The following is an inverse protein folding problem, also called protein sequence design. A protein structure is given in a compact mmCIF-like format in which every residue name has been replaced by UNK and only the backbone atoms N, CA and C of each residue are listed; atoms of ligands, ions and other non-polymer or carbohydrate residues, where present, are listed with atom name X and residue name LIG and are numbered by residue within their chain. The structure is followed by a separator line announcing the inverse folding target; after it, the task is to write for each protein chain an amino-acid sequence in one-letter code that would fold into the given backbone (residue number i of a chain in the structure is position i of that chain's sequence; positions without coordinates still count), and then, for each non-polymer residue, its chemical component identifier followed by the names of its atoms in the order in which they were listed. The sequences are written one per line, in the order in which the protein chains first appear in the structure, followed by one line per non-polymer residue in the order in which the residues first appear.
data_IF_212552151568
#
_entry.id   IF_212552151568
#
_cell.length_a   1.000
_cell.length_b   1.000
_cell.length_c   1.000
_cell.angle_alpha   90.00
_cell.angle_beta   90.00
_cell.angle_gamma   90.00
#
_symmetry.space_group_name_H-M   'P 1'
#
loop_
_entity.id
_entity.type
_entity.pdbx_description
1 polymer ?
#
# COMPACT_ATOMS: atom_id res chain seq x y z
N UNK A 1 -32.08 24.60 0.35
CA UNK A 1 -32.60 25.02 -1.19
C UNK A 1 -31.32 23.97 -1.95
N UNK A 2 -31.76 22.55 -2.43
CA UNK A 2 -30.67 21.83 -3.46
C UNK A 2 -29.82 20.85 -2.54
N UNK A 3 -29.64 19.69 -2.77
CA UNK A 3 -30.50 18.21 -3.42
C UNK A 3 -29.11 17.62 -3.33
N UNK A 4 -29.38 16.39 -2.92
CA UNK A 4 -28.87 14.87 -3.11
C UNK A 4 -28.48 14.52 -4.30
N UNK A 5 -27.45 14.08 -5.15
CA UNK A 5 -27.99 12.92 -5.54
C UNK A 5 -26.67 10.93 -4.51
N UNK A 6 -28.01 10.25 -4.45
CA UNK A 6 -27.90 9.12 -4.42
C UNK A 6 -26.45 8.52 -5.47
N UNK A 7 -25.64 7.45 -4.87
CA UNK A 7 -24.63 6.48 -5.84
C UNK A 7 -24.94 5.17 -4.93
N UNK A 8 -26.49 4.41 -5.39
CA UNK A 8 -26.08 3.08 -4.61
C UNK A 8 -25.44 2.58 -5.67
N UNK A 9 -24.62 1.69 -5.29
CA UNK A 9 -23.96 -0.03 -6.40
C UNK A 9 -24.45 -1.14 -5.55
N UNK A 10 -25.36 -1.64 -5.87
CA UNK A 10 -26.06 -3.09 -5.69
C UNK A 10 -25.30 -3.44 -6.79
N UNK A 11 -24.30 -4.80 -6.50
CA UNK A 11 -23.83 -5.68 -7.48
C UNK A 11 -24.11 -6.85 -6.65
N UNK A 12 -25.64 -7.60 -7.52
CA UNK A 12 -26.12 -8.86 -7.43
C UNK A 12 -24.93 -9.87 -8.06
N UNK A 13 -24.86 -10.80 -7.50
CA UNK A 13 -24.80 -12.17 -8.85
C UNK A 13 -24.86 -13.54 -7.54
N UNK A 14 -25.82 -14.54 -7.99
CA UNK A 14 -26.24 -15.47 -7.52
C UNK A 14 -24.64 -16.35 -7.69
N UNK A 15 -24.43 -17.39 -7.30
CA UNK A 15 -24.12 -18.76 -7.25
C UNK A 15 -24.16 -19.72 -6.07
N UNK A 16 -25.18 -20.22 -5.98
CA UNK A 16 -25.69 -21.35 -4.94
C UNK A 16 -24.75 -22.60 -6.12
N UNK A 17 -23.78 -22.85 -5.36
CA UNK A 17 -23.01 -24.18 -5.86
C UNK A 17 -23.63 -25.37 -4.52
N UNK A 18 -25.19 -25.82 -4.94
CA UNK A 18 -25.58 -26.78 -4.26
C UNK A 18 -24.82 -28.12 -4.88
N UNK A 19 -23.48 -28.24 -4.70
CA UNK A 19 -22.92 -29.54 -4.81
C UNK A 19 -23.27 -30.96 -4.42
N UNK A 20 -24.03 -31.82 -5.28
CA UNK A 20 -24.34 -32.86 -5.33
C UNK A 20 -24.14 -33.84 -4.12
N UNK A 21 -24.83 -34.36 -3.47
CA UNK A 21 -24.73 -35.34 -2.52
C UNK A 21 -24.34 -36.75 -3.72
N UNK A 22 -22.86 -36.90 -3.55
CA UNK A 22 -22.34 -38.26 -3.84
C UNK A 22 -22.91 -39.10 -2.88
N UNK A 23 -23.62 -39.57 -2.61
CA UNK A 23 -23.93 -41.00 -1.99
C UNK A 23 -22.69 -41.98 -2.94
N UNK A 24 -21.64 -42.49 -2.53
CA UNK A 24 -21.16 -43.46 -3.01
C UNK A 24 -22.31 -44.98 -2.68
N UNK A 25 -23.24 -44.84 -3.55
CA UNK A 25 -23.86 -46.00 -3.96
C UNK A 25 -22.70 -47.29 -4.34
N UNK A 26 -21.95 -47.10 -3.40
CA UNK A 26 -20.45 -48.46 -3.44
C UNK A 26 -21.76 -49.58 -3.01
N UNK A 27 -22.65 -50.33 -3.86
CA UNK A 27 -22.83 -51.74 -3.27
C UNK A 27 -21.94 -52.90 -3.69
N UNK A 28 -20.99 -52.75 -3.01
CA UNK A 28 -20.63 -54.07 -2.12
C UNK A 28 -19.49 -54.19 -1.26
N UNK A 29 -20.31 -53.85 -0.10
CA UNK A 29 -19.53 -53.77 1.41
C UNK A 29 -20.70 -55.77 1.04
N UNK A 30 -20.36 -56.57 0.43
CA UNK A 30 -20.71 -57.82 0.44
C UNK A 30 -20.38 -58.48 1.84
N UNK A 31 -21.38 -58.41 2.86
CA UNK A 31 -20.90 -59.12 4.33
C UNK A 31 -20.38 -60.21 3.88
N UNK A 32 -18.90 -61.07 4.42
CA UNK A 32 -18.43 -62.04 3.65
C UNK A 32 -19.10 -63.10 3.99
N UNK A 33 -20.45 -63.21 4.75
CA UNK A 33 -21.16 -64.25 5.21
C UNK A 33 -22.11 -64.57 3.60
N UNK A 34 -22.67 -63.14 3.08
CA UNK A 34 -23.52 -63.66 2.10
C UNK A 34 -22.35 -63.91 0.88
N UNK A 35 -21.28 -63.40 0.86
CA UNK A 35 -20.27 -63.65 -0.52
C UNK A 35 -20.03 -65.01 -0.37
N UNK A 36 -19.94 -65.66 1.07
CA UNK A 36 -20.14 -67.42 0.99
C UNK A 36 -21.08 -68.18 0.47
N UNK A 37 -22.60 -67.20 0.93
CA UNK A 37 -23.97 -67.96 0.73
C UNK A 37 -24.00 -67.77 -0.67
N UNK A 38 -23.65 -66.80 -1.60
CA UNK A 38 -23.91 -66.75 -3.04
C UNK A 38 -22.89 -67.25 -3.56
N UNK A 39 -21.69 -67.66 -2.78
CA UNK A 39 -20.47 -68.85 -3.72
C UNK A 39 -20.93 -70.19 -3.90
N UNK A 40 -22.04 -70.64 -2.42
CA UNK A 40 -22.42 -71.66 -1.92
C UNK A 40 -23.52 -72.20 -2.74
N UNK A 41 -24.63 -71.29 -3.61
CA UNK A 41 -25.97 -71.44 -4.47
C UNK A 41 -25.17 -71.51 -5.83
N UNK A 42 -24.24 -70.93 -6.06
CA UNK A 42 -23.26 -71.37 -7.49
C UNK A 42 -22.70 -72.70 -7.63
N UNK A 43 -21.85 -72.73 -6.16
CA UNK A 43 -20.95 -73.92 -6.64
C UNK A 43 -22.12 -75.08 -6.10
N UNK A 44 -22.48 -75.17 -5.50
CA UNK A 44 -23.75 -76.33 -5.36
C UNK A 44 -25.44 -76.20 -5.49
N UNK A 45 -25.69 -75.94 -6.74
CA UNK A 45 -26.61 -75.67 -7.18
C UNK A 45 -28.01 -76.47 -6.00
N UNK A 46 -28.67 -76.06 -5.82
CA UNK A 46 -29.98 -76.83 -4.61
C UNK A 46 -30.76 -77.53 -5.54
N UNK A 47 -30.32 -77.59 -7.13
CA UNK A 47 -31.40 -78.40 -8.00
C UNK A 47 -30.67 -79.18 -8.03
N UNK A 48 -31.25 -81.00 -7.97
CA UNK A 48 -30.20 -82.09 -7.94
C UNK A 48 -29.60 -82.23 -9.88
N UNK A 49 -28.89 -82.40 -9.89
CA UNK A 49 -28.01 -82.45 -11.37
C UNK A 49 -28.68 -83.43 -11.76
N UNK A 50 -30.18 -83.17 -12.77
CA UNK A 50 -30.42 -84.58 -13.27
C UNK A 50 -29.45 -85.71 -14.36
N UNK A 51 -28.89 -86.40 -13.42
CA UNK A 51 -27.62 -87.33 -14.51
C UNK A 51 -28.56 -87.34 -15.77
N UNK A 52 -28.27 -87.64 -16.65
CA UNK A 52 -28.09 -88.32 -17.92
C UNK A 52 -28.72 -89.82 -17.69
N UNK A 53 -30.29 -90.47 -17.62
CA UNK A 53 -30.56 -91.64 -17.23
C UNK A 53 -30.51 -92.72 -18.06
N UNK A 54 -29.21 -93.72 -18.16
CA UNK A 54 -28.54 -94.16 -19.49
C UNK A 54 -27.37 -95.00 -19.50
N UNK A 55 -26.57 -93.39 -19.81
CA UNK A 55 -24.61 -93.80 -19.61
C UNK A 55 -23.89 -93.25 -18.19
N UNK A 56 -23.87 -94.30 -17.88
CA UNK A 56 -22.77 -93.95 -16.42
C UNK A 56 -21.92 -93.34 -16.95
N UNK A 57 -21.03 -93.30 -18.43
CA UNK A 57 -20.33 -92.90 -18.94
C UNK A 57 -20.31 -91.19 -19.12
N UNK A 58 -21.26 -91.10 -19.70
CA UNK A 58 -21.90 -89.37 -19.81
C UNK A 58 -21.97 -88.66 -18.47
N UNK A 59 -22.41 -89.61 -17.69
CA UNK A 59 -22.36 -88.87 -16.46
C UNK A 59 -20.76 -88.51 -15.54
N UNK A 60 -19.88 -89.09 -15.77
CA UNK A 60 -18.42 -89.36 -15.57
C UNK A 60 -18.01 -87.67 -15.83
N UNK A 61 -17.96 -88.06 -17.90
CA UNK A 61 -17.43 -86.58 -18.38
C UNK A 61 -18.44 -85.37 -18.02
N UNK A 62 -19.24 -85.22 -17.77
CA UNK A 62 -20.00 -83.98 -17.13
C UNK A 62 -19.59 -83.34 -15.51
N UNK A 63 -19.25 -84.29 -14.82
CA UNK A 63 -18.63 -84.27 -13.30
C UNK A 63 -17.03 -83.85 -14.06
N UNK A 64 -16.54 -84.52 -14.92
CA UNK A 64 -14.97 -83.85 -14.95
C UNK A 64 -14.88 -82.65 -15.45
N UNK A 65 -15.66 -82.35 -16.45
CA UNK A 65 -16.33 -81.32 -17.20
C UNK A 65 -16.37 -80.48 -15.83
N UNK A 66 -17.23 -79.83 -15.06
CA UNK A 66 -17.73 -79.09 -13.84
C UNK A 66 -16.48 -79.00 -13.46
N UNK A 67 -15.63 -80.15 -12.65
CA UNK A 67 -14.94 -79.90 -12.13
C UNK A 67 -13.20 -79.37 -12.24
N UNK A 68 -13.76 -79.54 -13.83
CA UNK A 68 -12.33 -78.68 -14.87
C UNK A 68 -12.52 -77.41 -14.48
N UNK A 69 -13.90 -76.58 -14.95
CA UNK A 69 -14.29 -75.61 -15.33
C UNK A 69 -14.30 -75.34 -13.14
N UNK A 70 -14.24 -75.89 -12.10
CA UNK A 70 -14.37 -75.45 -10.89
C UNK A 70 -12.99 -74.90 -10.57
N UNK A 71 -12.15 -75.90 -10.66
CA UNK A 71 -10.57 -75.72 -10.65
C UNK A 71 -9.97 -74.63 -11.04
N UNK A 72 -10.48 -74.08 -12.69
CA UNK A 72 -10.30 -73.19 -13.81
C UNK A 72 -10.72 -71.83 -12.54
N UNK A 73 -11.50 -71.46 -12.89
CA UNK A 73 -12.57 -70.36 -11.51
C UNK A 73 -11.38 -70.30 -10.49
N UNK A 74 -10.86 -71.21 -9.69
CA UNK A 74 -10.55 -71.25 -8.52
C UNK A 74 -9.02 -70.41 -8.59
N UNK A 75 -8.44 -70.96 -9.60
CA UNK A 75 -7.08 -70.81 -10.29
C UNK A 75 -6.89 -69.21 -10.18
N UNK A 76 -7.92 -68.85 -11.21
CA UNK A 76 -7.71 -67.46 -11.70
C UNK A 76 -8.13 -66.39 -10.25
N UNK A 77 -8.99 -67.34 -9.09
CA UNK A 77 -9.74 -66.04 -7.71
C UNK A 77 -8.68 -66.09 -7.45
N UNK A 78 -7.39 -67.23 -6.95
CA UNK A 78 -6.10 -67.40 -5.95
C UNK A 78 -5.39 -65.79 -7.08
N UNK A 79 -5.31 -65.97 -8.14
CA UNK A 79 -3.91 -65.04 -8.61
C UNK A 79 -4.81 -63.23 -8.32
N UNK A 80 -6.18 -63.52 -8.49
CA UNK A 80 -6.78 -62.00 -7.94
C UNK A 80 -6.48 -61.76 -6.58
N UNK A 81 -6.40 -62.68 -5.84
CA UNK A 81 -6.15 -62.53 -4.24
C UNK A 81 -5.01 -62.10 -4.04
N UNK A 82 -3.98 -62.37 -4.60
CA UNK A 82 -2.50 -62.27 -4.68
C UNK A 82 -2.43 -60.90 -4.87
N UNK A 83 -2.78 -60.07 -5.82
CA UNK A 83 -3.00 -58.53 -6.42
C UNK A 83 -3.83 -57.59 -5.26
N UNK A 84 -4.65 -58.23 -4.62
CA UNK A 84 -5.31 -57.95 -3.46
C UNK A 84 -4.75 -57.55 -2.16
N UNK A 85 -3.62 -58.15 -1.98
CA UNK A 85 -2.79 -58.25 -1.12
C UNK A 85 -1.70 -56.81 -1.38
N UNK A 86 -1.66 -56.60 -2.10
CA UNK A 86 -0.69 -55.52 -2.95
C UNK A 86 -1.31 -54.25 -2.59
N UNK A 87 -2.71 -54.16 -3.06
CA UNK A 87 -3.55 -53.34 -3.34
C UNK A 87 -3.78 -52.42 -1.86
N UNK A 88 -3.87 -53.38 -0.80
CA UNK A 88 -4.30 -53.83 0.64
C UNK A 88 -2.88 -52.40 1.32
N UNK A 89 -1.26 -52.83 0.80
CA UNK A 89 -0.47 -52.23 0.80
C UNK A 89 -0.36 -51.01 0.31
N UNK A 90 -0.47 -50.85 -0.94
CA UNK A 90 -0.42 -49.68 -1.80
C UNK A 90 -1.84 -48.56 -0.91
N UNK A 91 -2.80 -49.09 -0.68
CA UNK A 91 -4.02 -48.23 0.54
C UNK A 91 -3.39 -48.08 1.71
N UNK A 92 -2.52 -48.51 2.26
CA UNK A 92 -1.71 -48.11 3.66
C UNK A 92 -0.74 -47.41 3.32
N UNK A 93 -0.27 -46.92 2.22
CA UNK A 93 1.05 -46.33 1.87
C UNK A 93 -0.03 -44.87 1.64
N UNK A 94 -0.90 -44.95 0.79
CA UNK A 94 -1.81 -43.72 0.29
C UNK A 94 -2.20 -43.31 1.75
N UNK A 95 -3.06 -43.63 2.69
CA UNK A 95 -3.11 -43.39 3.59
C UNK A 95 -2.25 -42.15 4.54
N UNK A 96 -0.64 -42.88 4.84
CA UNK A 96 -0.08 -42.60 5.16
C UNK A 96 -0.05 -41.17 4.31
N UNK A 97 0.10 -41.20 3.18
CA UNK A 97 0.72 -40.13 2.82
C UNK A 97 -0.31 -38.82 2.74
N UNK A 98 -1.39 -39.21 2.42
CA UNK A 98 -2.57 -38.19 2.86
C UNK A 98 -2.47 -37.55 4.24
N UNK A 99 -1.88 -38.63 5.02
CA UNK A 99 -2.15 -37.85 6.14
C UNK A 99 -0.92 -36.89 6.86
N UNK A 100 0.56 -37.33 6.24
CA UNK A 100 1.26 -36.79 6.03
C UNK A 100 1.35 -35.13 5.13
N UNK A 101 1.05 -35.19 4.45
CA UNK A 101 0.39 -34.33 3.11
C UNK A 101 -0.65 -33.15 3.84
N UNK A 102 -1.50 -33.76 4.39
CA UNK A 102 -2.77 -33.14 4.95
C UNK A 102 -1.72 -32.04 5.90
N UNK A 103 -1.02 -32.88 7.16
CA UNK A 103 -0.13 -32.15 8.16
C UNK A 103 0.53 -30.60 8.06
N UNK A 104 1.23 -31.02 6.55
CA UNK A 104 2.06 -30.49 5.66
C UNK A 104 0.98 -29.10 5.16
N UNK A 105 0.56 -29.19 4.55
CA UNK A 105 -0.41 -28.09 4.16
C UNK A 105 -1.02 -27.54 5.46
N UNK A 106 -1.64 -27.63 6.50
CA UNK A 106 -1.81 -27.10 7.72
C UNK A 106 -0.84 -26.43 8.11
N UNK A 107 0.33 -26.91 8.43
CA UNK A 107 1.98 -25.96 8.39
C UNK A 107 1.88 -24.97 7.70
N UNK A 108 1.77 -25.21 6.72
CA UNK A 108 1.82 -24.07 5.30
C UNK A 108 0.78 -23.04 5.32
N UNK A 109 -0.39 -22.90 5.51
CA UNK A 109 -0.99 -22.36 5.65
C UNK A 109 -1.07 -20.72 6.60
N UNK A 110 -0.99 -21.92 7.76
CA UNK A 110 -0.17 -21.19 9.32
C UNK A 110 1.36 -20.35 8.66
N UNK A 111 2.25 -20.72 7.95
CA UNK A 111 3.49 -19.75 7.93
C UNK A 111 2.91 -18.81 7.19
N UNK A 112 1.86 -19.02 5.65
CA UNK A 112 1.08 -17.83 4.63
C UNK A 112 0.68 -17.03 5.71
N UNK A 113 -0.29 -17.73 6.83
CA UNK A 113 -1.24 -16.78 7.64
C UNK A 113 0.17 -15.55 8.51
N UNK A 114 1.08 -16.06 8.89
CA UNK A 114 2.02 -15.54 9.45
C UNK A 114 2.92 -14.45 8.61
N UNK A 115 3.23 -14.77 7.63
CA UNK A 115 3.64 -14.06 6.13
C UNK A 115 2.83 -12.35 6.01
N UNK A 116 1.60 -12.87 5.17
CA UNK A 116 0.75 -12.17 5.49
C UNK A 116 0.44 -10.99 6.31
N UNK A 117 0.64 -11.31 7.62
CA UNK A 117 0.48 -10.42 8.54
C UNK A 117 1.71 -9.88 8.96
N UNK A 118 2.60 -9.90 8.37
CA UNK A 118 3.78 -9.51 8.38
C UNK A 118 4.04 -8.52 7.51
N UNK A 119 3.41 -8.66 6.06
CA UNK A 119 3.50 -7.90 4.51
C UNK A 119 2.69 -6.54 5.51
N UNK A 120 1.35 -7.14 5.73
CA UNK A 120 0.39 -5.94 6.32
C UNK A 120 1.45 -5.03 7.29
N UNK A 121 2.18 -5.30 8.33
CA UNK A 121 2.70 -4.07 9.18
C UNK A 121 3.47 -3.83 8.62
N UNK A 122 4.59 -4.31 7.56
CA UNK A 122 5.55 -3.10 6.89
C UNK A 122 4.76 -2.17 6.06
N UNK A 123 3.74 -2.77 5.53
CA UNK A 123 2.49 -1.55 4.23
C UNK A 123 2.20 -0.52 5.49
N UNK A 124 1.38 -0.96 6.65
CA UNK A 124 1.33 0.38 7.69
C UNK A 124 2.31 1.07 7.95
N UNK A 125 3.36 0.62 8.29
CA UNK A 125 4.94 1.22 8.73
C UNK A 125 5.20 1.95 7.63
N UNK A 126 5.21 1.64 6.28
CA UNK A 126 5.72 2.41 4.94
C UNK A 126 4.49 3.43 4.87
N UNK A 127 3.32 3.54 4.88
CA UNK A 127 2.25 4.62 4.94
C UNK A 127 2.49 5.64 6.05
N UNK A 128 2.81 5.41 7.39
CA UNK A 128 3.45 5.90 8.10
C UNK A 128 4.46 7.36 7.89
N UNK A 129 5.53 6.07 7.20
CA UNK A 129 6.87 6.81 6.90
C UNK A 129 6.56 7.53 5.89
N UNK A 130 5.60 7.32 4.64
CA UNK A 130 5.09 8.22 2.99
C UNK A 130 4.20 9.56 4.04
N UNK A 131 3.63 9.50 4.87
CA UNK A 131 2.65 10.27 5.43
C UNK A 131 3.79 11.42 6.28
N UNK A 132 4.71 10.97 7.23
CA UNK A 132 5.78 11.55 7.35
C UNK A 132 6.64 12.16 6.63
N UNK A 133 6.60 11.82 5.35
CA UNK A 133 7.95 12.34 4.70
C UNK A 133 7.13 13.41 3.63
N UNK A 134 5.75 13.52 3.68
CA UNK A 134 4.73 14.75 2.99
C UNK A 134 4.48 15.57 3.88
N UNK A 135 4.55 15.62 5.20
CA UNK A 135 4.68 16.37 6.15
C UNK A 135 5.69 16.87 6.21
N UNK A 136 7.16 16.52 6.30
CA UNK A 136 8.12 17.29 6.17
C UNK A 136 8.32 17.95 5.37
N UNK A 137 7.87 17.86 4.16
CA UNK A 137 9.00 18.34 2.94
C UNK A 137 7.47 19.74 2.81
N UNK A 138 6.30 19.72 3.36
CA UNK A 138 5.32 20.63 3.42
C UNK A 138 5.91 21.87 4.38
N UNK A 139 6.39 21.30 5.36
CA UNK A 139 7.33 21.86 6.44
C UNK A 139 8.29 22.62 5.83
N UNK A 140 9.03 22.12 4.90
CA UNK A 140 10.13 22.34 4.35
C UNK A 140 10.33 23.19 3.68
N UNK A 141 8.90 22.98 2.52
CA UNK A 141 8.29 24.60 1.54
C UNK A 141 7.70 25.57 2.16
N UNK A 142 7.04 25.48 3.33
CA UNK A 142 6.93 26.57 4.20
C UNK A 142 7.78 27.66 4.57
N UNK A 143 9.22 26.78 5.08
CA UNK A 143 10.40 27.42 5.64
C UNK A 143 11.12 28.41 4.72
N UNK A 144 10.61 27.93 3.83
CA UNK A 144 11.39 28.45 2.49
C UNK A 144 10.55 29.40 1.86
N UNK A 145 9.06 29.65 1.91
CA UNK A 145 8.64 30.50 1.87
C UNK A 145 9.55 32.14 3.07
N UNK A 146 8.85 31.41 4.35
CA UNK A 146 9.25 32.01 5.61
C UNK A 146 10.44 32.88 4.83
N UNK A 147 11.76 31.96 4.70
CA UNK A 147 13.06 32.77 4.47
C UNK A 147 12.87 33.78 3.33
N UNK A 148 11.84 33.41 2.02
CA UNK A 148 12.07 34.71 1.23
C UNK A 148 11.50 35.98 1.54
N UNK A 149 10.10 35.65 2.63
CA UNK A 149 9.55 37.21 3.24
C UNK A 149 10.78 37.65 3.81
N UNK A 150 11.30 37.26 4.56
CA UNK A 150 12.74 37.34 5.24
C UNK A 150 13.55 38.08 4.62
N UNK A 151 14.05 37.55 3.82
CA UNK A 151 14.85 38.05 2.32
C UNK A 151 13.99 39.39 2.14
N UNK A 152 12.73 39.86 1.57
CA UNK A 152 11.63 40.75 1.29
C UNK A 152 12.01 41.84 2.37
N UNK A 153 11.99 41.39 3.52
CA UNK A 153 12.07 42.55 4.69
C UNK A 153 13.41 42.93 4.94
N UNK A 154 14.19 42.45 4.82
CA UNK A 154 15.44 42.67 4.92
C UNK A 154 15.98 43.62 3.72
N UNK A 155 16.05 43.09 2.83
CA UNK A 155 15.96 44.24 1.18
C UNK A 155 15.44 45.70 1.85
N UNK A 156 13.83 45.54 1.90
CA UNK A 156 13.41 46.65 2.27
C UNK A 156 13.59 48.11 3.79
N UNK A 157 14.05 47.03 4.35
CA UNK A 157 14.70 47.73 6.07
C UNK A 157 15.49 49.20 5.49
N UNK A 158 16.86 48.43 4.94
CA UNK A 158 17.73 49.53 4.78
C UNK A 158 17.27 50.99 3.84
N UNK A 159 16.64 50.74 3.28
CA UNK A 159 16.36 51.80 2.74
C UNK A 159 14.98 52.79 3.67
N UNK A 160 14.27 51.65 4.70
CA UNK A 160 12.90 52.55 5.51
C UNK A 160 14.22 53.26 6.17
N UNK A 161 15.11 52.51 7.02
CA UNK A 161 16.04 53.30 7.86
C UNK A 161 16.53 54.53 7.24
N UNK A 162 17.51 54.12 6.26
CA UNK A 162 17.96 55.47 5.38
C UNK A 162 16.54 56.79 5.76
N UNK A 163 15.66 56.47 5.48
CA UNK A 163 14.63 57.55 4.83
C UNK A 163 13.84 57.74 6.51
N UNK A 164 13.65 57.07 7.37
CA UNK A 164 13.51 57.70 8.63
C UNK A 164 14.56 58.02 9.09
N UNK A 165 15.67 58.13 9.13
CA UNK A 165 16.76 58.92 9.72
C UNK A 165 16.89 60.52 9.11
N UNK A 166 17.17 60.53 7.81
CA UNK A 166 17.04 61.80 7.23
C UNK A 166 15.71 62.41 7.44
N UNK A 167 14.62 61.78 7.70
CA UNK A 167 13.57 62.58 8.59
C UNK A 167 13.63 63.34 9.84
N UNK A 168 14.07 62.37 10.76
CA UNK A 168 14.38 62.68 11.52
C UNK A 168 15.42 63.68 11.76
N UNK A 169 16.32 63.97 10.76
CA UNK A 169 17.49 65.02 10.72
C UNK A 169 17.10 66.60 10.39
N UNK A 170 16.11 66.12 9.68
CA UNK A 170 15.21 67.61 8.90
C UNK A 170 14.36 67.78 10.02
N UNK A 171 13.71 67.22 11.03
CA UNK A 171 12.67 67.53 12.28
C UNK A 171 13.45 67.67 13.16
N UNK A 172 14.62 67.38 13.39
CA UNK A 172 15.69 68.17 14.47
C UNK A 172 16.52 69.64 13.88
N UNK A 173 16.94 69.62 12.46
CA UNK A 173 17.10 70.85 12.30
C UNK A 173 15.98 72.30 12.82
N UNK A 174 14.94 71.52 11.83
CA UNK A 174 13.80 72.54 12.11
C UNK A 174 13.53 72.89 13.75
N UNK A 175 13.54 72.07 14.52
CA UNK A 175 13.75 72.21 16.16
C UNK A 175 14.47 72.96 16.29
N UNK A 176 15.99 73.43 16.35
CA UNK A 176 17.01 73.74 16.35
C UNK A 176 16.78 75.25 15.76
N UNK A 177 16.28 75.51 14.59
CA UNK A 177 15.71 76.60 13.62
C UNK A 177 14.69 77.46 14.68
N UNK A 178 13.69 76.67 15.15
CA UNK A 178 12.43 77.00 15.66
C UNK A 178 12.71 78.22 17.10
N UNK A 179 14.07 76.90 17.60
CA UNK A 179 14.24 77.31 19.58
C UNK A 179 15.67 78.78 18.88
N UNK A 180 16.06 78.34 18.14
CA UNK A 180 17.00 80.08 17.98
C UNK A 180 16.51 81.00 17.55
N UNK A 181 15.41 81.11 16.76
CA UNK A 181 13.96 82.15 16.76
C UNK A 181 13.35 83.00 17.79
N UNK A 182 12.63 81.78 18.64
CA UNK A 182 12.76 81.96 19.62
C UNK A 182 13.13 82.94 20.85
N UNK A 183 14.22 82.51 21.03
CA UNK A 183 15.61 83.38 21.60
C UNK A 183 15.89 84.75 20.74
N UNK A 184 15.90 84.39 20.11
CA UNK A 184 16.00 86.06 19.41
C UNK A 184 14.72 87.04 20.14
N UNK A 185 13.29 86.80 19.39
CA UNK A 185 12.56 86.88 20.20
C UNK A 185 12.71 87.71 21.46
N UNK A 186 12.96 86.70 22.63
CA UNK A 186 13.04 86.61 23.80
C UNK A 186 14.39 87.95 24.31
N UNK A 187 15.05 88.19 23.40
CA UNK A 187 16.02 89.18 23.74
C UNK A 187 15.45 90.20 23.34
N UNK A 188 14.95 90.54 22.30
CA UNK A 188 14.39 92.23 22.00
C UNK A 188 13.59 92.80 22.78
N UNK A 189 12.88 91.91 23.86
CA UNK A 189 12.34 92.57 24.80
C UNK A 189 12.99 93.24 26.26
N UNK A 190 13.91 92.88 25.87
CA UNK A 190 15.00 93.32 27.50
C UNK A 190 16.09 94.97 26.48
N UNK A 191 15.74 95.44 25.74
CA UNK A 191 16.66 96.39 25.26
C UNK A 191 15.63 97.79 24.99
N UNK A 192 15.00 98.78 25.21
CA UNK A 192 14.70 100.01 24.65
C UNK A 192 14.85 100.94 24.59
N UNK A 193 16.50 100.74 23.67
CA UNK A 193 17.12 101.64 24.00
C UNK A 193 19.00 101.03 23.24
N UNK A 194 18.37 101.19 21.74
CA UNK A 194 19.32 100.93 21.00
C UNK A 194 18.95 101.82 19.45
N UNK A 195 19.68 103.18 19.26
CA UNK A 195 19.75 103.88 17.92
C UNK A 195 20.50 102.81 17.16
N UNK A 196 20.75 103.01 16.19
CA UNK A 196 21.46 102.30 15.29
C UNK A 196 21.64 102.58 13.87
N UNK A 197 22.26 103.12 13.41
CA UNK A 197 22.21 103.38 12.07
C UNK A 197 22.30 101.79 10.94
N UNK A 198 22.28 102.45 9.49
CA UNK A 198 21.41 101.57 8.46
C UNK A 198 22.80 100.55 8.28
N UNK A 199 22.41 99.35 7.71
CA UNK A 199 23.70 98.84 7.24
C UNK A 199 23.69 99.06 5.74
N UNK A 200 24.92 99.33 5.26
CA UNK A 200 25.27 98.99 3.76
C UNK A 200 25.85 97.79 3.32
N UNK A 201 24.67 97.00 2.51
CA UNK A 201 25.19 95.67 2.24
C UNK A 201 25.77 95.73 0.59
N UNK A 202 26.97 95.65 0.35
CA UNK A 202 27.29 95.74 -1.29
C UNK A 202 28.39 94.74 -1.29
N UNK A 203 27.63 93.22 -1.83
CA UNK A 203 28.03 91.98 -1.44
C UNK A 203 27.67 91.42 -2.48
N UNK A 204 28.33 91.17 -3.77
CA UNK A 204 28.04 90.28 -4.78
C UNK A 204 27.91 88.83 -4.63
N UNK A 205 26.71 88.48 -5.28
CA UNK A 205 26.69 87.10 -4.67
C UNK A 205 26.87 85.91 -5.95
N UNK A 206 28.31 85.19 -5.89
CA UNK A 206 29.18 84.41 -6.57
C UNK A 206 27.91 83.02 -6.47
N UNK A 207 27.49 82.60 -7.33
CA UNK A 207 26.93 81.29 -7.46
C UNK A 207 27.55 80.30 -7.91
N UNK A 208 27.80 79.36 -7.60
CA UNK A 208 28.85 77.69 -8.17
C UNK A 208 28.13 77.52 -8.99
N UNK A 209 28.31 76.91 -10.77
CA UNK A 209 27.87 76.24 -11.65
C UNK A 209 27.70 74.80 -11.32
N UNK A 210 26.96 73.72 -11.41
CA UNK A 210 26.69 72.88 -11.21
C UNK A 210 27.85 71.92 -12.35
N UNK A 211 28.29 70.80 -11.81
CA UNK A 211 28.79 69.82 -13.11
C UNK A 211 28.70 68.42 -13.06
N UNK A 212 27.93 68.23 -14.20
CA UNK A 212 27.31 66.71 -14.42
C UNK A 212 28.33 66.12 -14.75
N UNK A 213 28.32 64.53 -14.08
CA UNK A 213 28.76 63.65 -15.05
C UNK A 213 28.13 62.21 -14.26
N UNK A 214 27.45 61.17 -14.68
CA UNK A 214 27.96 59.83 -15.39
C UNK A 214 28.72 59.21 -14.76
N UNK A 215 27.41 58.21 -14.68
CA UNK A 215 28.12 56.48 -15.29
C UNK A 215 27.32 55.87 -14.49
N UNK A 216 26.22 54.75 -15.42
CA UNK A 216 25.67 53.47 -14.59
C UNK A 216 26.34 52.43 -15.74
N UNK A 217 27.04 51.26 -15.33
CA UNK A 217 26.16 50.13 -15.73
C UNK A 217 25.70 49.14 -15.14
N UNK A 218 24.98 48.56 -15.42
CA UNK A 218 23.92 47.29 -15.35
C UNK A 218 24.72 46.04 -15.96
N UNK A 219 24.18 44.72 -15.79
CA UNK A 219 24.33 43.61 -15.16
C UNK A 219 25.44 42.35 -15.68
N UNK A 220 25.83 41.74 -15.16
CA UNK A 220 26.51 40.28 -16.15
C UNK A 220 25.45 39.03 -15.63
N UNK A 221 24.80 38.47 -16.15
CA UNK A 221 24.16 37.08 -15.88
C UNK A 221 25.52 36.26 -16.34
N UNK A 222 25.82 35.05 -15.60
CA UNK A 222 26.67 34.09 -15.46
C UNK A 222 25.36 33.02 -14.77
N UNK A 223 24.98 32.38 -15.93
CA UNK A 223 24.13 31.40 -15.72
C UNK A 223 24.90 30.11 -15.24
N UNK A 224 24.26 28.49 -14.75
CA UNK A 224 24.67 27.82 -13.92
C UNK A 224 26.01 26.51 -14.62
N UNK A 225 26.49 25.96 -14.01
CA UNK A 225 26.96 24.58 -14.28
C UNK A 225 26.44 23.69 -13.72
N UNK A 226 26.15 22.56 -14.11
CA UNK A 226 24.97 21.37 -13.98
C UNK A 226 26.46 20.43 -14.52
N UNK A 227 26.49 19.48 -13.57
CA UNK A 227 26.57 17.76 -14.01
C UNK A 227 27.93 17.06 -13.33
N UNK A 228 27.92 16.33 -13.51
CA UNK A 228 27.11 14.81 -12.93
C UNK A 228 27.07 14.34 -11.42
#
# INVERSE_FOLDING_TARGET
MKSKPDLALASSSKKKSRASGFTPKVSSSGDPATVLANLNTKVFPLTPVILPEGDSSASIQLIQGDLLQAMSQLFHLGERMGDHASLKDDLAELTFQLREEKDNVLAKEMEIKALKLKVRNKDEAGALAAAENVSLREQLEQREEDVCDLICAAETFDAEKTTAVSGAIVVARRELMRECLNHQTDSWDLEDSWDLPAPSFEGELVIPSKTEAEKTPEPTAGDPSTDP
#
